data_IF_446496054817
#
_entry.id   IF_446496054817
#
_cell.length_a   1.000
_cell.length_b   1.000
_cell.length_c   1.000
_cell.angle_alpha   90.00
_cell.angle_beta   90.00
_cell.angle_gamma   90.00
#
_symmetry.space_group_name_H-M   'P 1'
#
loop_
_entity.id
_entity.type
_entity.pdbx_description
1 polymer ?
#
# COMPACT_ATOMS: atom_id res chain seq x y z
N UNK A 1 28.43 -1.09 -22.70
CA UNK A 1 27.08 -0.43 -21.85
C UNK A 1 26.43 -1.33 -21.23
N UNK A 2 26.49 -1.54 -20.35
CA UNK A 2 25.45 -2.17 -19.01
C UNK A 2 24.74 -1.28 -17.99
N UNK A 3 23.76 -1.71 -17.25
CA UNK A 3 22.84 -1.24 -16.25
C UNK A 3 23.31 -1.20 -15.13
N UNK A 4 23.25 -0.34 -14.05
CA UNK A 4 23.05 -1.27 -12.66
C UNK A 4 21.62 -0.23 -12.50
N UNK A 5 21.09 -1.16 -11.33
CA UNK A 5 19.69 -0.24 -11.11
C UNK A 5 19.14 -0.89 -10.09
N UNK A 6 18.64 0.33 -9.21
CA UNK A 6 18.08 0.10 -7.70
C UNK A 6 16.58 0.12 -8.18
N UNK A 7 15.68 -0.33 -8.41
CA UNK A 7 13.86 -0.27 -8.26
C UNK A 7 13.55 -0.18 -6.75
N UNK A 8 12.54 0.79 -6.51
CA UNK A 8 11.21 1.14 -5.76
C UNK A 8 10.13 1.20 -5.61
N UNK A 9 9.52 -0.17 -5.61
CA UNK A 9 8.13 -0.60 -5.77
C UNK A 9 7.26 -0.14 -5.15
N UNK A 10 6.34 0.52 -5.86
CA UNK A 10 4.91 1.05 -4.90
C UNK A 10 4.41 0.62 -4.29
N UNK A 11 3.89 1.35 -2.95
CA UNK A 11 3.74 1.16 -1.83
C UNK A 11 2.12 0.05 -2.20
N UNK A 12 1.33 0.19 -3.14
CA UNK A 12 0.14 -0.79 -3.47
C UNK A 12 -0.20 -0.55 -5.05
N UNK A 13 -1.03 -1.69 -5.37
CA UNK A 13 -1.81 -0.95 -6.99
C UNK A 13 -2.40 0.55 -7.31
N UNK A 14 -2.79 1.07 -6.60
CA UNK A 14 -3.16 2.31 -6.60
C UNK A 14 -2.26 3.47 -6.51
N UNK A 15 -0.84 3.69 -6.15
CA UNK A 15 0.13 4.63 -5.54
C UNK A 15 0.72 4.41 -7.14
N UNK A 16 1.36 5.76 -6.80
CA UNK A 16 2.58 6.36 -8.06
C UNK A 16 4.07 6.15 -7.26
N UNK A 17 4.02 5.97 -6.01
CA UNK A 17 5.04 6.38 -5.03
C UNK A 17 6.56 5.23 -5.61
N UNK A 18 6.03 4.70 -6.75
CA UNK A 18 7.85 3.65 -7.16
C UNK A 18 8.57 4.57 -7.77
N UNK A 19 9.90 4.40 -7.82
CA UNK A 19 11.10 4.58 -8.67
C UNK A 19 11.84 3.65 -9.27
N UNK A 20 12.91 4.28 -9.68
CA UNK A 20 13.73 3.53 -10.47
C UNK A 20 15.39 4.48 -10.82
N UNK A 21 16.37 3.92 -10.16
CA UNK A 21 17.15 4.88 -10.66
C UNK A 21 18.45 4.04 -11.28
N UNK A 22 19.01 4.22 -12.31
CA UNK A 22 19.81 3.71 -13.46
C UNK A 22 20.85 4.00 -13.67
N UNK A 23 21.78 3.61 -13.44
CA UNK A 23 23.34 4.09 -13.62
C UNK A 23 24.31 2.99 -15.10
N UNK A 24 24.72 3.50 -15.88
CA UNK A 24 25.12 3.11 -17.24
C UNK A 24 26.77 3.35 -16.95
N UNK A 25 26.95 1.93 -17.51
CA UNK A 25 28.16 1.49 -17.01
C UNK A 25 28.95 1.18 -18.71
N UNK A 26 30.21 1.65 -19.14
CA UNK A 26 31.26 1.21 -20.07
C UNK A 26 30.28 2.09 -21.90
N UNK A 27 31.19 1.73 -22.69
CA UNK A 27 30.30 2.37 -23.75
C UNK A 27 31.32 3.70 -23.50
N UNK A 28 30.63 4.75 -24.69
CA UNK A 28 30.83 5.80 -24.86
C UNK A 28 30.62 7.01 -24.14
N UNK A 29 30.75 7.46 -22.93
CA UNK A 29 30.04 8.93 -22.76
C UNK A 29 30.10 9.96 -23.24
N UNK A 30 28.95 11.23 -23.67
CA UNK A 30 28.03 10.89 -22.60
C UNK A 30 26.75 9.80 -23.00
N UNK A 31 25.87 9.41 -22.04
CA UNK A 31 24.98 8.98 -22.20
C UNK A 31 23.76 9.60 -22.06
N UNK A 32 22.53 9.39 -22.74
CA UNK A 32 21.63 10.07 -23.20
C UNK A 32 20.32 8.87 -22.63
N UNK A 33 19.55 9.42 -21.63
CA UNK A 33 18.20 8.23 -20.94
C UNK A 33 16.81 8.86 -21.81
N UNK A 34 16.10 8.30 -21.83
CA UNK A 34 14.94 7.93 -22.17
C UNK A 34 14.01 7.26 -21.79
N UNK A 35 13.06 7.82 -20.76
CA UNK A 35 11.86 6.60 -20.68
C UNK A 35 10.85 6.13 -21.04
N UNK A 36 9.82 5.34 -21.28
CA UNK A 36 8.70 4.92 -22.19
C UNK A 36 7.69 6.34 -21.63
N UNK A 37 7.64 6.51 -20.64
CA UNK A 37 6.82 7.58 -20.12
C UNK A 37 7.34 9.30 -20.68
N UNK A 38 8.36 8.90 -21.21
CA UNK A 38 9.25 10.42 -21.96
C UNK A 38 9.84 11.58 -21.20
N UNK A 39 10.10 10.79 -19.85
CA UNK A 39 10.62 10.65 -18.67
C UNK A 39 12.47 11.31 -19.26
N UNK A 40 13.08 11.93 -18.53
CA UNK A 40 14.99 12.07 -19.06
C UNK A 40 15.48 11.58 -17.80
N UNK A 41 16.97 11.80 -18.07
CA UNK A 41 18.14 11.52 -16.96
C UNK A 41 18.06 9.78 -16.03
N UNK A 42 19.03 9.66 -15.17
CA UNK A 42 18.82 8.51 -14.79
C UNK A 42 17.83 7.96 -13.90
N UNK A 43 17.23 9.04 -13.10
CA UNK A 43 16.28 8.65 -12.14
C UNK A 43 14.94 9.04 -12.72
N UNK A 44 14.06 8.06 -12.25
CA UNK A 44 12.51 8.26 -12.70
C UNK A 44 11.58 8.38 -11.74
N UNK A 45 10.83 8.96 -11.51
CA UNK A 45 10.38 8.36 -9.94
C UNK A 45 8.85 8.78 -10.07
N UNK A 46 7.84 8.68 -9.72
CA UNK A 46 6.06 8.58 -10.07
C UNK A 46 5.40 7.64 -10.27
N UNK A 47 5.78 6.42 -10.17
CA UNK A 47 5.89 5.28 -11.24
C UNK A 47 4.61 4.59 -10.22
N UNK A 48 3.27 4.28 -11.37
CA UNK A 48 2.78 3.21 -10.88
C UNK A 48 2.88 1.39 -10.71
N UNK A 49 2.25 0.77 -10.79
CA UNK A 49 2.54 -0.40 -11.06
C UNK A 49 2.28 -0.62 -12.40
N UNK A 50 3.43 -1.30 -13.52
CA UNK A 50 3.35 -1.39 -14.78
C UNK A 50 4.57 -1.92 -15.15
N UNK A 51 4.67 -1.78 -16.41
CA UNK A 51 5.91 -2.22 -16.82
C UNK A 51 6.58 -0.64 -17.66
N UNK A 52 7.97 -0.48 -17.58
CA UNK A 52 8.27 1.04 -17.95
C UNK A 52 9.89 0.51 -18.99
N UNK A 53 10.08 1.00 -19.79
CA UNK A 53 11.15 0.68 -20.79
C UNK A 53 11.95 2.00 -20.39
N UNK A 54 13.25 1.65 -20.76
CA UNK A 54 14.66 2.72 -20.95
C UNK A 54 15.47 2.57 -21.62
N UNK A 55 15.47 3.19 -22.67
CA UNK A 55 16.39 3.77 -23.85
C UNK A 55 18.06 4.36 -23.14
N UNK A 56 19.07 3.57 -23.08
CA UNK A 56 20.08 4.65 -22.69
C UNK A 56 20.83 4.62 -24.32
N UNK A 57 21.15 5.79 -24.66
CA UNK A 57 21.44 6.00 -25.87
C UNK A 57 23.53 6.76 -25.50
N UNK A 58 24.59 6.00 -25.99
CA UNK A 58 25.69 6.50 -26.13
C UNK A 58 26.71 7.30 -27.16
N UNK A 59 27.56 7.86 -26.70
CA UNK A 59 28.09 9.12 -27.51
C UNK A 59 27.53 8.43 -29.24
N UNK A 60 28.10 7.28 -29.23
CA UNK A 60 28.49 6.46 -30.51
C UNK A 60 27.03 6.12 -31.53
N UNK A 61 25.64 6.49 -30.69
CA UNK A 61 24.24 6.09 -30.95
C UNK A 61 24.36 4.99 -30.66
N UNK A 62 24.98 4.28 -29.82
CA UNK A 62 24.87 2.29 -29.72
C UNK A 62 23.65 2.73 -29.13
N UNK A 63 21.88 2.10 -28.67
CA UNK A 63 21.36 1.85 -27.63
C UNK A 63 21.44 0.55 -26.99
N UNK A 64 20.97 0.75 -25.44
CA UNK A 64 20.64 -0.53 -24.86
C UNK A 64 19.16 -0.33 -24.16
N UNK A 65 18.47 -0.83 -24.15
CA UNK A 65 16.80 -1.24 -24.22
C UNK A 65 16.65 -2.08 -22.62
N UNK A 66 16.27 -1.81 -21.79
CA UNK A 66 15.79 -2.43 -21.37
C UNK A 66 14.50 -2.20 -19.95
N UNK A 67 13.64 -3.72 -19.91
CA UNK A 67 12.42 -2.93 -19.23
C UNK A 67 12.48 -3.64 -17.75
N UNK A 68 11.73 -2.58 -17.25
CA UNK A 68 11.01 -3.42 -15.42
C UNK A 68 9.82 -3.02 -15.70
N UNK A 69 9.30 -4.27 -14.92
CA UNK A 69 8.14 -4.91 -14.01
C UNK A 69 8.11 -3.90 -12.36
N UNK A 70 7.18 -2.97 -12.23
CA UNK A 70 6.83 -2.49 -10.94
C UNK A 70 5.90 -3.25 -11.26
N UNK A 71 5.53 -3.57 -9.54
CA UNK A 71 4.45 -4.42 -8.66
C UNK A 71 3.94 -3.80 -7.16
N UNK A 72 2.93 -3.88 -7.08
CA UNK A 72 2.91 -3.53 -5.33
C UNK A 72 3.52 -4.04 -4.32
N UNK A 73 3.49 -3.39 -3.66
CA UNK A 73 4.48 -4.09 -2.32
C UNK A 73 3.71 -4.77 -1.34
N UNK A 74 2.35 -3.95 -1.34
CA UNK A 74 1.55 -4.46 -0.29
C UNK A 74 0.14 -4.90 -1.30
N UNK A 75 -0.34 -5.94 -1.03
CA UNK A 75 -1.53 -6.64 -1.80
C UNK A 75 -2.56 -5.64 -1.72
N UNK A 76 -3.29 -5.12 -0.93
CA UNK A 76 -4.46 -3.47 -0.69
C UNK A 76 -3.51 -2.55 -0.52
N UNK A 77 -4.36 -1.75 -0.81
CA UNK A 77 -4.11 -0.28 -0.90
C UNK A 77 -4.50 0.63 0.30
N UNK A 78 -4.37 0.14 1.75
CA UNK A 78 -5.23 0.71 2.76
C UNK A 78 -4.18 0.16 3.86
N UNK A 79 -4.02 1.36 5.05
CA UNK A 79 -3.27 0.85 6.29
C UNK A 79 -4.40 0.16 7.39
N UNK A 80 -4.07 -0.84 7.93
CA UNK A 80 -5.42 -1.03 8.75
C UNK A 80 -4.19 -1.25 10.23
N UNK A 81 -4.35 0.28 11.20
CA UNK A 81 -4.00 0.04 12.31
C UNK A 81 -4.34 -1.04 13.38
N UNK A 82 -3.63 -1.60 14.10
CA UNK A 82 -3.20 -2.51 14.85
C UNK A 82 -3.44 -2.06 16.41
N UNK A 83 -3.63 -0.79 16.78
CA UNK A 83 -3.75 -0.41 18.12
C UNK A 83 -5.15 0.99 18.01
N UNK A 84 -5.53 1.33 18.97
CA UNK A 84 -5.95 2.40 19.03
C UNK A 84 -6.56 2.87 20.51
N UNK A 85 -6.66 3.88 21.07
CA UNK A 85 -6.79 4.69 22.33
C UNK A 85 -8.10 5.10 22.37
N UNK A 86 -9.20 4.41 23.01
CA UNK A 86 -10.52 4.80 23.06
C UNK A 86 -10.76 5.42 24.51
N UNK A 87 -9.82 7.05 24.78
CA UNK A 87 -9.17 7.47 25.91
C UNK A 87 -10.80 8.67 25.83
N UNK A 88 -10.47 9.14 25.05
CA UNK A 88 -11.56 10.67 24.60
C UNK A 88 -10.96 11.99 24.61
N UNK A 89 -9.50 11.83 23.93
CA UNK A 89 -8.89 12.89 23.53
C UNK A 89 -9.02 13.62 22.28
N UNK A 90 -9.66 12.78 21.33
CA UNK A 90 -9.62 12.90 19.80
C UNK A 90 -8.98 12.41 19.40
N UNK A 91 -7.90 12.04 19.49
CA UNK A 91 -6.57 11.03 18.92
C UNK A 91 -6.94 9.20 18.81
N UNK A 92 -6.68 9.13 17.78
CA UNK A 92 -6.90 7.38 17.56
C UNK A 92 -8.53 6.97 18.48
N UNK A 93 -9.73 7.59 18.70
CA UNK A 93 -10.30 6.94 20.23
C UNK A 93 -11.18 5.90 19.31
N UNK A 94 -10.85 6.04 18.03
CA UNK A 94 -11.57 5.15 16.70
C UNK A 94 -10.53 4.15 16.11
N UNK A 95 -10.95 2.81 15.89
CA UNK A 95 -10.20 2.45 15.24
C UNK A 95 -10.77 2.69 13.75
N UNK A 96 -9.90 3.61 13.16
CA UNK A 96 -10.44 4.03 11.73
C UNK A 96 -9.32 3.66 10.53
N UNK A 97 -10.08 2.75 9.52
CA UNK A 97 -8.99 2.67 8.61
C UNK A 97 -9.61 3.52 6.99
N UNK A 98 -8.59 4.00 7.23
CA UNK A 98 -8.71 5.18 6.27
C UNK A 98 -8.95 4.92 4.84
N UNK A 99 -9.63 5.49 4.06
CA UNK A 99 -10.25 4.93 2.80
C UNK A 99 -10.61 3.60 2.55
N UNK A 100 -10.87 2.93 3.20
CA UNK A 100 -11.66 1.72 3.69
C UNK A 100 -12.96 1.84 2.47
N UNK A 101 -13.65 2.39 3.00
CA UNK A 101 -15.10 2.52 2.22
C UNK A 101 -15.02 2.94 0.69
N UNK A 102 -14.05 3.85 0.63
CA UNK A 102 -13.84 4.71 -0.49
C UNK A 102 -13.56 4.17 -1.55
N UNK A 103 -12.34 3.06 -1.55
CA UNK A 103 -11.67 1.99 -2.21
C UNK A 103 -12.71 0.77 -2.52
N UNK A 104 -13.41 0.33 -1.04
CA UNK A 104 -14.07 -0.94 -1.11
C UNK A 104 -15.58 -0.66 -0.63
N UNK A 105 -16.27 0.01 -1.40
CA UNK A 105 -17.87 0.33 -1.32
C UNK A 105 -18.20 -0.85 -0.16
N UNK A 106 -18.63 -1.97 -0.58
CA UNK A 106 -19.17 -3.36 -0.64
C UNK A 106 -18.45 -3.61 0.88
N UNK A 107 -17.12 -3.39 1.37
CA UNK A 107 -16.72 -3.97 2.38
C UNK A 107 -17.35 -4.61 3.49
N UNK A 108 -17.14 -5.31 3.89
CA UNK A 108 -17.47 -5.92 5.50
C UNK A 108 -16.10 -6.32 6.68
N UNK A 109 -16.76 -5.32 7.56
CA UNK A 109 -15.36 -5.75 8.73
C UNK A 109 -16.53 -6.07 10.02
N UNK A 110 -15.33 -7.28 10.66
CA UNK A 110 -16.15 -7.70 11.96
C UNK A 110 -14.94 -8.34 12.71
N UNK A 111 -15.05 -7.96 14.18
CA UNK A 111 -14.61 -7.64 15.44
C UNK A 111 -14.24 -8.71 16.26
N UNK A 112 -13.83 -9.55 16.61
CA UNK A 112 -13.96 -10.97 17.40
C UNK A 112 -13.22 -10.69 18.72
N UNK A 113 -13.70 -10.56 20.12
CA UNK A 113 -12.70 -10.99 21.16
C UNK A 113 -11.73 -12.41 21.03
N UNK A 114 -11.24 -12.91 22.18
CA UNK A 114 -10.30 -13.93 22.39
C UNK A 114 -10.95 -15.16 22.13
N UNK A 115 -12.69 -15.13 22.29
CA UNK A 115 -13.23 -16.55 22.65
C UNK A 115 -14.41 -16.72 21.05
N UNK A 116 -13.61 -15.87 19.92
CA UNK A 116 -14.74 -16.03 19.07
C UNK A 116 -15.75 -14.77 18.89
N UNK A 117 -16.42 -14.48 19.69
CA UNK A 117 -17.38 -13.93 20.21
C UNK A 117 -17.51 -12.25 19.50
N UNK A 118 -18.43 -12.39 18.22
CA UNK A 118 -18.41 -10.70 17.60
C UNK A 118 -18.69 -9.44 18.57
N UNK A 119 -17.72 -8.24 18.30
CA UNK A 119 -18.13 -7.59 19.21
C UNK A 119 -18.11 -6.03 18.39
N UNK A 120 -17.89 -6.35 17.26
CA UNK A 120 -17.94 -5.32 16.04
C UNK A 120 -18.22 -5.80 14.58
N UNK A 121 -19.29 -5.23 13.82
CA UNK A 121 -19.28 -5.16 12.74
C UNK A 121 -19.61 -3.93 11.92
N UNK A 122 -19.44 -4.10 10.66
CA UNK A 122 -20.06 -2.74 9.57
C UNK A 122 -19.70 -3.39 8.38
N UNK A 123 -20.73 -2.74 7.48
CA UNK A 123 -21.11 -3.16 6.08
C UNK A 123 -21.23 -2.05 5.02
N UNK A 124 -20.20 -1.50 3.95
CA UNK A 124 -19.72 -0.71 3.78
C UNK A 124 -18.98 -0.09 4.42
N UNK A 125 -18.64 -0.30 5.58
CA UNK A 125 -17.64 0.65 6.66
C UNK A 125 -18.23 1.84 7.28
N UNK A 126 -19.29 1.76 7.44
CA UNK A 126 -20.20 3.84 7.60
C UNK A 126 -19.58 4.07 8.41
N UNK A 127 -18.96 3.21 9.91
CA UNK A 127 -18.65 3.48 10.89
C UNK A 127 -17.27 2.77 11.47
N UNK A 128 -16.63 3.67 11.82
CA UNK A 128 -15.22 3.07 12.60
C UNK A 128 -15.45 2.48 14.00
N UNK A 129 -14.75 1.67 14.62
CA UNK A 129 -15.05 0.86 15.71
C UNK A 129 -14.17 2.00 16.92
N UNK A 130 -15.45 2.01 17.72
CA UNK A 130 -14.86 2.90 19.00
C UNK A 130 -14.42 2.34 20.25
N UNK A 131 -13.90 0.82 19.96
CA UNK A 131 -13.81 -0.40 20.99
C UNK A 131 -14.94 -0.49 22.62
N UNK A 132 -15.75 -0.12 22.20
CA UNK A 132 -17.01 -0.80 22.88
C UNK A 132 -18.16 -1.70 22.21
N UNK A 133 -18.85 -2.15 22.86
CA UNK A 133 -19.90 -3.14 22.58
C UNK A 133 -21.61 -3.08 22.84
N UNK A 134 -22.17 -2.36 22.62
CA UNK A 134 -23.75 -2.26 22.29
C UNK A 134 -23.57 -1.04 23.70
N UNK A 135 -22.39 0.27 23.30
CA UNK A 135 -22.32 1.04 24.09
C UNK A 135 -21.11 1.10 25.66
N UNK A 136 -21.11 -0.06 25.94
CA UNK A 136 -20.21 -0.55 27.29
C UNK A 136 -18.48 -0.81 26.40
N UNK A 137 -17.77 -0.51 27.36
CA UNK A 137 -16.42 -0.33 26.81
C UNK A 137 -15.78 -1.37 26.78
N UNK A 138 -15.04 -2.06 26.07
CA UNK A 138 -14.31 -3.42 26.19
C UNK A 138 -13.22 -3.57 26.85
N UNK A 139 -12.60 -4.59 27.39
CA UNK A 139 -11.50 -4.62 27.92
C UNK A 139 -10.16 -4.20 27.13
N UNK A 140 -9.13 -3.56 27.65
CA UNK A 140 -8.11 -3.29 27.15
C UNK A 140 -7.49 -4.58 27.04
N UNK A 141 -7.05 -5.25 25.52
CA UNK A 141 -6.81 -6.69 25.03
C UNK A 141 -6.78 -6.45 23.73
N UNK A 142 -6.05 -7.25 23.25
CA UNK A 142 -6.28 -8.08 21.97
C UNK A 142 -7.74 -8.61 21.02
N UNK A 143 -8.06 -7.96 20.14
CA UNK A 143 -8.54 -8.36 19.37
C UNK A 143 -8.64 -9.16 17.76
N UNK A 144 -9.42 -9.98 17.19
CA UNK A 144 -9.03 -10.40 16.00
C UNK A 144 -10.13 -9.87 14.73
N UNK A 145 -9.64 -9.21 13.92
CA UNK A 145 -10.61 -8.49 12.93
C UNK A 145 -10.47 -9.98 11.82
N UNK A 146 -11.12 -9.43 10.96
CA UNK A 146 -11.91 -10.07 9.35
C UNK A 146 -12.68 -8.77 8.36
N UNK A 147 -12.23 -8.77 7.54
CA UNK A 147 -12.07 -7.59 6.55
C UNK A 147 -12.13 -8.38 5.43
N UNK A 148 -13.35 -8.87 4.91
CA UNK A 148 -14.04 -9.13 3.63
C UNK A 148 -14.17 -7.93 2.79
N UNK A 149 -12.94 -7.51 1.82
CA UNK A 149 -13.33 -6.37 0.58
C UNK A 149 -14.35 -6.26 -0.65
N UNK A 150 -14.91 -7.70 -0.58
CA UNK A 150 -15.89 -8.10 -1.16
C UNK A 150 -15.76 -7.72 -3.08
N UNK A 151 -14.41 -8.15 -2.86
CA UNK A 151 -13.69 -8.24 -4.40
C UNK A 151 -12.97 -9.24 -4.49
N UNK A 152 -13.72 -10.16 -4.13
CA UNK A 152 -13.12 -11.93 -4.90
C UNK A 152 -11.61 -12.40 -4.06
N UNK A 153 -11.13 -11.25 -3.91
CA UNK A 153 -9.93 -11.65 -2.94
C UNK A 153 -10.52 -12.30 -1.42
N UNK A 154 -9.09 -12.92 -0.99
CA UNK A 154 -9.69 -13.94 0.29
C UNK A 154 -9.20 -12.13 1.50
N UNK A 155 -10.66 -12.46 2.46
CA UNK A 155 -10.67 -11.61 3.64
C UNK A 155 -9.38 -11.61 4.31
N UNK A 156 -8.93 -10.23 4.50
CA UNK A 156 -7.91 -9.90 5.53
C UNK A 156 -8.50 -10.20 6.82
N UNK A 157 -7.09 -10.57 7.70
CA UNK A 157 -7.44 -10.85 9.23
C UNK A 157 -5.99 -10.60 9.57
N UNK A 158 -6.25 -10.33 11.31
CA UNK A 158 -5.23 -9.79 11.81
C UNK A 158 -5.34 -9.64 13.34
N UNK A 159 -4.67 -8.79 13.91
CA UNK A 159 -5.25 -8.50 15.39
C UNK A 159 -5.23 -6.88 15.32
N UNK A 160 -6.26 -6.45 16.30
CA UNK A 160 -6.12 -4.71 16.87
C UNK A 160 -6.64 -4.68 18.42
N UNK A 161 -5.51 -4.04 18.92
CA UNK A 161 -5.66 -4.01 20.17
C UNK A 161 -5.95 -2.39 20.73
N UNK A 162 -7.03 -3.00 21.92
CA UNK A 162 -7.72 -1.39 22.61
C UNK A 162 -6.40 -1.51 23.48
N UNK A 163 -5.87 0.06 23.55
CA UNK A 163 -4.68 0.58 24.67
C UNK A 163 -5.15 1.67 25.44
N UNK A 164 -5.23 1.96 26.36
CA UNK A 164 -5.60 2.87 27.22
C UNK A 164 -4.32 3.98 27.74
#
# INVERSE_FOLDING_TARGET
MVLDTVITHPYCKLTTDGAIDAEANGGTPPYTYKWSNSAAGKYVDRLGVGDITLTVTDANNCPLVATYKLKGRKRVCIEIPTAFTPNGDGVNDKWDIKMLNVIYPDVWVQVYNRWGQLVFESKGYESSWDGTKNGYPLPVDSYHFIIDLKNGERPLVGQITIVK
#
